data_IF_937449987108
#
_entry.id   IF_937449987108
#
_cell.length_a   1.000
_cell.length_b   1.000
_cell.length_c   1.000
_cell.angle_alpha   90.00
_cell.angle_beta   90.00
_cell.angle_gamma   90.00
#
_symmetry.space_group_name_H-M   'P 1'
#
loop_
_entity.id
_entity.type
_entity.pdbx_description
1 polymer ?
#
# COMPACT_ATOMS: atom_id res chain seq x y z
N UNK A 1 -11.70 -5.12 -19.73
CA UNK A 1 -12.44 -6.54 -19.05
C UNK A 1 -11.53 -7.50 -18.52
N UNK A 2 -10.14 -7.29 -18.53
CA UNK A 2 -9.02 -8.54 -18.21
C UNK A 2 -8.73 -7.86 -16.24
N UNK A 3 -8.92 -7.21 -15.87
CA UNK A 3 -8.85 -6.67 -14.84
C UNK A 3 -9.75 -7.45 -13.69
N UNK A 4 -11.02 -7.32 -14.17
CA UNK A 4 -12.35 -8.16 -13.69
C UNK A 4 -11.48 -9.97 -13.44
N UNK A 5 -11.46 -10.20 -14.24
CA UNK A 5 -10.92 -11.72 -14.68
C UNK A 5 -9.72 -11.57 -13.60
N UNK A 6 -8.80 -10.55 -13.53
CA UNK A 6 -7.62 -11.15 -12.53
C UNK A 6 -8.28 -10.89 -11.32
N UNK A 7 -9.17 -10.25 -10.90
CA UNK A 7 -9.30 -9.99 -9.62
C UNK A 7 -10.03 -10.97 -9.05
N UNK A 8 -10.39 -11.23 -10.06
CA UNK A 8 -11.97 -12.43 -9.41
C UNK A 8 -11.04 -14.07 -9.36
N UNK A 9 -9.85 -14.47 -10.35
CA UNK A 9 -8.94 -15.32 -10.54
C UNK A 9 -8.01 -15.04 -8.99
N UNK A 10 -7.74 -14.08 -8.47
CA UNK A 10 -7.29 -13.74 -7.72
C UNK A 10 -7.77 -13.84 -6.28
N UNK A 11 -8.50 -13.55 -6.01
CA UNK A 11 -9.93 -13.83 -4.73
C UNK A 11 -9.92 -15.51 -4.36
N UNK A 12 -10.52 -16.26 -5.85
CA UNK A 12 -10.89 -17.37 -6.13
C UNK A 12 -9.24 -18.00 -5.08
N UNK A 13 -8.10 -17.89 -5.79
CA UNK A 13 -6.63 -18.43 -5.38
C UNK A 13 -6.80 -17.68 -4.03
N UNK A 14 -6.71 -16.57 -3.40
CA UNK A 14 -5.79 -16.83 -2.55
C UNK A 14 -7.50 -17.30 -1.18
N UNK A 15 -8.40 -17.00 -1.26
CA UNK A 15 -9.64 -17.44 -0.76
C UNK A 15 -10.02 -19.24 -0.44
N UNK A 16 -9.67 -19.63 -1.78
CA UNK A 16 -10.62 -20.98 -1.73
C UNK A 16 -9.04 -21.84 -2.47
N UNK A 17 -8.92 -21.98 -3.69
CA UNK A 17 -7.87 -22.88 -4.27
C UNK A 17 -6.85 -22.94 -3.59
N UNK A 18 -6.04 -22.01 -3.60
CA UNK A 18 -4.51 -21.85 -2.76
C UNK A 18 -4.66 -22.33 -1.23
N UNK A 19 -5.44 -22.04 -0.84
CA UNK A 19 -5.66 -22.88 0.97
C UNK A 19 -6.11 -24.28 0.68
N UNK A 20 -6.86 -24.33 -0.10
CA UNK A 20 -7.01 -25.94 -0.31
C UNK A 20 -5.88 -26.74 -0.61
N UNK A 21 -5.56 -26.41 -1.74
CA UNK A 21 -3.69 -27.05 -2.28
C UNK A 21 -2.94 -26.96 -0.97
N UNK A 22 -2.79 -26.27 -0.47
CA UNK A 22 -1.79 -25.90 0.63
C UNK A 22 -2.07 -27.14 1.88
N UNK A 23 -3.04 -27.09 1.84
CA UNK A 23 -3.72 -27.84 3.50
C UNK A 23 -2.92 -29.23 3.54
N UNK A 24 -2.84 -30.05 2.41
CA UNK A 24 -1.61 -31.28 2.83
C UNK A 24 -0.34 -31.30 1.92
N UNK A 25 0.26 -30.14 1.94
CA UNK A 25 1.72 -30.03 1.85
C UNK A 25 2.38 -28.90 2.75
N UNK A 26 3.78 -29.43 2.67
CA UNK A 26 4.37 -28.35 3.45
C UNK A 26 4.80 -27.36 2.96
N UNK A 27 5.26 -25.79 3.34
CA UNK A 27 5.33 -24.94 3.31
C UNK A 27 6.08 -24.53 2.27
N UNK A 28 6.03 -23.91 1.06
CA UNK A 28 7.65 -23.44 0.19
C UNK A 28 8.35 -23.16 0.82
N UNK A 29 9.88 -23.30 0.82
CA UNK A 29 11.31 -22.89 1.02
C UNK A 29 11.36 -21.69 -0.31
N UNK A 30 10.91 -20.67 -0.31
CA UNK A 30 10.86 -19.82 -1.66
C UNK A 30 10.98 -18.46 -1.34
N UNK A 31 11.97 -18.12 -0.14
CA UNK A 31 12.51 -16.90 0.96
C UNK A 31 13.59 -16.33 -0.59
N UNK A 32 14.45 -16.80 -1.12
CA UNK A 32 15.04 -16.07 -1.92
C UNK A 32 14.46 -15.19 -3.00
N UNK A 33 13.28 -16.51 -3.91
CA UNK A 33 12.45 -15.60 -4.74
C UNK A 33 11.51 -14.51 -4.39
N UNK A 34 11.24 -14.48 -3.10
CA UNK A 34 10.45 -13.25 -2.17
C UNK A 34 12.00 -12.14 -1.94
N UNK A 35 12.62 -12.57 -1.38
CA UNK A 35 14.11 -11.79 -1.40
C UNK A 35 14.34 -10.62 -2.88
N UNK A 36 14.10 -11.49 -3.90
CA UNK A 36 14.86 -11.04 -5.17
C UNK A 36 13.20 -10.38 -5.68
N UNK A 37 12.00 -10.76 -5.25
CA UNK A 37 10.77 -10.14 -5.18
C UNK A 37 10.87 -8.75 -4.89
N UNK A 38 11.10 -8.53 -3.58
CA UNK A 38 10.84 -7.57 -2.85
C UNK A 38 11.80 -6.50 -2.85
N UNK A 39 13.50 -6.95 -3.08
CA UNK A 39 14.17 -6.04 -4.53
C UNK A 39 13.35 -5.51 -5.30
N UNK A 40 13.09 -6.27 -6.98
CA UNK A 40 13.07 -5.55 -7.55
C UNK A 40 11.70 -4.68 -7.23
N UNK A 41 10.65 -4.93 -6.40
CA UNK A 41 9.63 -3.92 -5.96
C UNK A 41 10.37 -2.54 -5.82
N UNK A 42 11.47 -2.56 -4.84
CA UNK A 42 11.69 -1.17 -4.39
C UNK A 42 12.47 -0.45 -5.58
N UNK A 43 13.44 -1.39 -6.53
CA UNK A 43 14.12 -0.76 -7.46
C UNK A 43 12.65 0.07 -8.20
N UNK A 44 12.38 -0.75 -8.82
CA UNK A 44 11.01 -0.58 -9.74
C UNK A 44 9.83 1.06 -8.90
N UNK A 45 9.59 0.82 -8.28
CA UNK A 45 8.83 1.84 -7.31
C UNK A 45 10.09 3.20 -7.20
N UNK A 46 10.79 2.92 -6.89
CA UNK A 46 11.83 4.04 -6.63
C UNK A 46 12.20 4.94 -7.73
N UNK A 47 12.16 3.80 -9.12
CA UNK A 47 12.39 4.51 -10.33
C UNK A 47 11.00 5.03 -10.77
N UNK A 48 10.04 4.62 -10.40
CA UNK A 48 9.06 5.29 -11.11
C UNK A 48 8.33 6.41 -10.10
N UNK A 49 8.86 6.71 -8.85
CA UNK A 49 8.66 7.87 -8.23
C UNK A 49 9.98 9.25 -8.73
N UNK A 50 10.93 8.49 -9.26
CA UNK A 50 12.36 9.66 -9.78
C UNK A 50 11.44 10.15 -11.19
N UNK A 51 10.84 9.45 -11.61
CA UNK A 51 10.50 9.95 -13.46
C UNK A 51 9.10 10.23 -12.96
N UNK A 52 8.52 9.67 -12.06
CA UNK A 52 7.04 10.88 -11.71
C UNK A 52 7.09 12.10 -11.31
N UNK A 53 8.06 12.14 -10.36
CA UNK A 53 8.60 13.77 -9.97
C UNK A 53 9.37 14.28 -10.74
N UNK A 54 10.33 13.73 -11.66
CA UNK A 54 10.20 14.51 -12.80
C UNK A 54 9.90 15.17 -13.53
N UNK A 55 8.82 14.77 -14.22
CA UNK A 55 7.49 14.76 -15.21
C UNK A 55 6.67 15.70 -14.79
N UNK A 56 6.56 15.75 -13.16
CA UNK A 56 5.94 16.97 -12.72
C UNK A 56 6.22 17.64 -11.93
N UNK A 57 7.12 17.79 -10.86
CA UNK A 57 7.21 18.33 -9.84
C UNK A 57 8.75 18.89 -10.00
N UNK A 58 9.54 18.39 -10.45
CA UNK A 58 11.05 18.91 -10.50
C UNK A 58 11.60 19.12 -11.91
N UNK A 59 12.58 20.12 -12.23
CA UNK A 59 12.77 20.86 -13.64
C UNK A 59 12.44 20.40 -14.65
N UNK A 60 11.53 21.16 -15.19
CA UNK A 60 11.15 20.45 -16.74
C UNK A 60 9.19 20.07 -16.84
N UNK A 61 9.02 19.74 -14.87
CA UNK A 61 7.30 19.39 -14.48
C UNK A 61 6.81 21.03 -14.65
N UNK A 62 5.61 20.92 -14.84
CA UNK A 62 4.64 22.15 -14.46
C UNK A 62 3.24 21.84 -14.00
N UNK A 63 3.15 20.96 -12.86
CA UNK A 63 2.26 20.55 -12.12
C UNK A 63 2.18 21.19 -11.06
N UNK A 64 1.04 22.45 -10.66
CA UNK A 64 1.05 22.97 -9.55
C UNK A 64 0.76 21.60 -8.13
N UNK A 65 0.98 21.82 -6.72
CA UNK A 65 1.53 21.42 -6.04
C UNK A 65 -0.41 21.21 -5.44
N UNK A 66 -0.85 22.18 -5.62
CA UNK A 66 -1.99 22.53 -4.62
C UNK A 66 -3.22 22.12 -5.28
N UNK A 67 -3.57 22.75 -6.95
CA UNK A 67 -4.57 22.26 -7.67
C UNK A 67 -3.95 21.81 -9.04
N UNK A 68 -4.30 21.11 -9.50
CA UNK A 68 -3.87 20.55 -10.57
C UNK A 68 -5.28 19.60 -11.76
N UNK A 69 -5.19 20.32 -12.52
CA UNK A 69 -6.22 19.57 -13.52
C UNK A 69 -5.79 18.41 -14.85
N UNK A 70 -6.92 18.01 -15.34
CA UNK A 70 -7.05 17.45 -16.69
C UNK A 70 -6.38 18.06 -18.06
N UNK A 71 -5.36 18.45 -18.51
CA UNK A 71 -5.31 19.20 -19.61
C UNK A 71 -5.31 18.69 -20.97
N UNK A 72 -5.28 17.44 -21.04
CA UNK A 72 -5.64 17.29 -22.39
C UNK A 72 -5.04 17.04 -23.48
N UNK A 73 -3.53 17.74 -23.23
CA UNK A 73 -2.83 18.31 -23.93
C UNK A 73 -1.34 17.47 -24.64
N UNK A 74 -1.67 16.77 -25.34
CA UNK A 74 -0.75 15.82 -26.21
C UNK A 74 0.82 16.25 -26.67
N UNK A 75 1.77 16.65 -25.39
CA UNK A 75 3.11 17.11 -25.71
C UNK A 75 4.03 15.44 -25.08
N UNK A 76 4.90 14.99 -25.52
CA UNK A 76 5.56 14.19 -25.73
C UNK A 76 5.81 13.50 -24.02
N UNK A 77 6.03 15.03 -23.14
CA UNK A 77 5.98 14.73 -21.77
C UNK A 77 4.37 14.05 -21.43
N UNK A 78 3.46 14.66 -21.87
CA UNK A 78 2.31 13.65 -21.63
C UNK A 78 2.21 11.75 -21.92
N UNK A 79 2.62 12.13 -23.44
CA UNK A 79 3.09 10.43 -23.61
C UNK A 79 3.71 9.50 -22.40
N UNK A 80 4.94 10.34 -22.23
CA UNK A 80 5.55 9.54 -21.27
C UNK A 80 5.16 9.36 -19.86
N UNK A 81 4.18 10.67 -19.37
CA UNK A 81 3.72 10.28 -18.11
C UNK A 81 2.16 9.38 -18.00
N UNK A 82 1.81 8.66 -19.39
CA UNK A 82 0.73 8.28 -19.79
C UNK A 82 1.42 6.87 -19.73
N UNK A 83 2.67 6.49 -20.39
CA UNK A 83 3.46 5.53 -20.35
C UNK A 83 3.74 4.98 -18.80
N UNK A 84 4.20 5.63 -18.24
CA UNK A 84 4.65 5.83 -16.45
C UNK A 84 3.51 5.63 -15.72
N UNK A 85 2.46 5.95 -16.20
CA UNK A 85 1.33 6.03 -15.36
C UNK A 85 0.94 4.01 -15.64
N UNK A 86 1.17 3.60 -16.65
CA UNK A 86 0.68 2.43 -16.68
C UNK A 86 1.49 0.98 -16.31
N UNK A 87 2.81 2.06 -16.42
CA UNK A 87 3.78 1.19 -15.99
C UNK A 87 3.51 0.55 -14.14
N UNK A 88 3.11 1.73 -13.68
CA UNK A 88 2.47 1.91 -12.29
C UNK A 88 1.24 0.92 -12.03
N UNK A 89 0.22 0.97 -13.03
CA UNK A 89 -0.76 -0.10 -12.90
C UNK A 89 -0.30 -1.25 -13.14
N UNK A 90 0.87 -1.91 -14.12
CA UNK A 90 1.25 -3.22 -13.76
C UNK A 90 1.90 -3.51 -12.22
N UNK A 91 2.75 -2.68 -12.02
CA UNK A 91 3.65 -3.07 -10.42
C UNK A 91 2.57 -3.06 -9.54
N UNK A 92 1.04 -2.52 -9.45
CA UNK A 92 0.42 -2.64 -8.63
C UNK A 92 -0.63 -3.99 -8.59
N UNK A 93 -0.53 -4.48 -10.10
CA UNK A 93 -0.95 -5.86 -10.09
C UNK A 93 -0.47 -6.99 -9.51
N UNK A 94 1.68 -6.54 -9.98
CA UNK A 94 2.91 -7.54 -9.71
C UNK A 94 2.22 -7.89 -7.54
N UNK A 95 1.84 -6.49 -7.37
CA UNK A 95 1.27 -6.78 -5.28
C UNK A 95 0.67 -8.02 -5.28
N UNK A 96 -0.36 -8.01 -6.07
CA UNK A 96 -1.10 -9.27 -6.03
C UNK A 96 -0.54 -10.69 -5.77
N UNK A 97 1.04 -10.68 -5.93
CA UNK A 97 1.92 -12.06 -5.83
C UNK A 97 2.02 -11.76 -3.93
N UNK A 98 2.07 -10.67 -3.66
CA UNK A 98 2.64 -10.71 -1.76
C UNK A 98 1.46 -11.84 -1.27
N UNK A 99 0.25 -11.80 -1.67
CA UNK A 99 -1.10 -12.89 -1.24
C UNK A 99 -0.71 -14.41 -1.77
N UNK A 100 0.09 -14.07 -3.10
CA UNK A 100 0.28 -15.59 -3.14
C UNK A 100 1.31 -16.07 -2.20
N UNK A 101 2.67 -15.65 -2.56
CA UNK A 101 3.61 -15.68 -1.48
C UNK A 101 3.12 -16.68 -0.08
N UNK A 102 2.46 -15.55 0.71
CA UNK A 102 1.77 -15.81 1.92
C UNK A 102 1.02 -16.95 2.05
N UNK A 103 0.44 -17.13 0.59
CA UNK A 103 -0.51 -18.81 0.80
C UNK A 103 0.54 -19.90 0.36
N UNK A 104 1.52 -19.54 -0.46
CA UNK A 104 2.32 -20.89 -0.73
C UNK A 104 3.73 -20.99 0.31
N UNK A 105 3.78 -19.89 1.62
CA UNK A 105 4.44 -20.26 3.06
C UNK A 105 3.37 -20.49 3.66
N UNK A 106 2.32 -21.03 3.47
CA UNK A 106 0.93 -21.23 5.01
C UNK A 106 1.52 -20.03 6.01
N UNK A 107 1.38 -18.57 5.18
CA UNK A 107 0.99 -17.93 6.51
C UNK A 107 0.00 -17.04 6.29
N UNK A 108 -0.69 -17.83 6.60
CA UNK A 108 -2.27 -17.17 6.17
C UNK A 108 -2.60 -16.32 6.91
N UNK A 109 -1.99 -16.18 8.17
CA UNK A 109 -2.31 -15.00 9.51
C UNK A 109 -1.98 -13.54 8.85
N UNK A 110 -1.36 -13.25 7.73
CA UNK A 110 -0.75 -12.53 6.92
C UNK A 110 -2.41 -11.70 6.24
N UNK A 111 -2.64 -12.60 5.51
CA UNK A 111 -3.90 -12.85 4.74
C UNK A 111 -4.88 -12.08 5.59
N UNK A 112 -4.90 -11.04 5.98
CA UNK A 112 -6.03 -10.41 6.87
C UNK A 112 -7.37 -10.14 5.85
N UNK A 113 -8.32 -9.80 6.63
CA UNK A 113 -9.57 -9.26 5.86
C UNK A 113 -9.20 -7.90 4.73
N UNK A 114 -7.97 -6.55 5.95
CA UNK A 114 -7.52 -5.10 5.55
C UNK A 114 -6.79 -5.48 3.79
N UNK A 115 -5.96 -6.54 4.15
CA UNK A 115 -4.80 -6.89 3.13
C UNK A 115 -5.30 -7.39 2.14
N UNK A 116 -6.35 -7.96 1.81
CA UNK A 116 -6.74 -8.76 0.77
C UNK A 116 -7.87 -7.84 0.15
N UNK A 117 -8.69 -6.90 0.94
CA UNK A 117 -9.92 -5.65 0.32
C UNK A 117 -8.71 -4.90 0.05
N UNK A 118 -7.72 -4.43 0.69
CA UNK A 118 -6.88 -2.89 -0.05
C UNK A 118 -6.40 -3.74 -1.30
N UNK A 119 -5.48 -4.91 -1.38
CA UNK A 119 -4.84 -5.16 -2.98
C UNK A 119 -6.02 -5.12 -4.31
N UNK A 120 -7.17 -5.72 -3.47
CA UNK A 120 -8.37 -5.64 -4.22
C UNK A 120 -8.55 -4.47 -4.83
N UNK A 121 -9.05 -3.41 -4.09
CA UNK A 121 -9.72 -2.09 -4.48
C UNK A 121 -8.86 -1.50 -4.87
N UNK A 122 -7.40 -1.34 -4.77
CA UNK A 122 -6.21 -0.68 -4.68
C UNK A 122 -5.79 -0.89 -6.84
N UNK A 123 -6.18 -2.30 -6.93
CA UNK A 123 -5.48 -2.94 -8.15
C UNK A 123 -6.73 -2.71 -8.89
N UNK A 124 -8.25 -2.45 -8.51
CA UNK A 124 -9.44 -1.72 -9.37
C UNK A 124 -9.37 -0.27 -9.71
N UNK A 125 -8.82 0.41 -8.52
CA UNK A 125 -8.93 1.96 -8.38
C UNK A 125 -7.68 2.64 -9.40
N UNK A 126 -6.62 1.98 -9.60
CA UNK A 126 -5.12 2.21 -10.51
C UNK A 126 -5.83 2.53 -11.63
N UNK A 127 -6.18 0.85 -12.21
CA UNK A 127 -6.72 0.79 -13.30
C UNK A 127 -7.38 1.56 -14.22
N UNK A 128 -9.15 2.15 -13.22
CA UNK A 128 -9.74 3.19 -13.74
C UNK A 128 -8.96 4.80 -13.30
N UNK A 129 -8.55 4.96 -12.23
CA UNK A 129 -8.00 5.85 -12.33
C UNK A 129 -7.20 6.17 -13.32
N UNK A 130 -6.23 5.36 -14.40
CA UNK A 130 -5.18 5.25 -15.39
C UNK A 130 -6.13 5.40 -16.49
N UNK A 131 -7.32 4.82 -16.53
CA UNK A 131 -8.37 5.54 -17.65
C UNK A 131 -9.27 6.48 -17.81
N UNK A 132 -9.33 7.28 -16.65
CA UNK A 132 -10.41 8.42 -16.50
C UNK A 132 -9.61 9.25 -16.12
N UNK A 133 -8.39 9.56 -15.52
CA UNK A 133 -7.54 10.60 -15.26
C UNK A 133 -6.46 9.99 -14.43
N UNK A 134 -5.92 9.55 -15.82
CA UNK A 134 -4.14 9.70 -15.76
C UNK A 134 -2.82 10.81 -15.59
N UNK A 135 -3.72 11.91 -15.20
CA UNK A 135 -3.14 13.03 -14.96
C UNK A 135 -3.93 14.20 -13.68
N UNK A 136 -3.25 15.36 -13.47
CA UNK A 136 -4.06 16.21 -12.17
C UNK A 136 -3.34 15.87 -10.88
N UNK A 137 -4.41 15.90 -10.36
CA UNK A 137 -4.34 15.70 -9.08
C UNK A 137 -3.63 14.50 -8.42
N UNK A 138 -4.10 13.67 -9.13
CA UNK A 138 -3.76 12.45 -8.80
C UNK A 138 -2.78 12.02 -8.63
N UNK A 139 -1.53 12.79 -9.55
CA UNK A 139 -0.39 12.21 -9.56
C UNK A 139 0.44 12.63 -8.11
N UNK A 140 0.33 13.63 -7.52
CA UNK A 140 1.39 14.20 -5.63
C UNK A 140 0.60 12.67 -4.83
N UNK A 141 -0.65 11.93 -5.07
CA UNK A 141 -0.91 11.07 -4.04
C UNK A 141 -0.61 9.72 -4.97
N UNK A 142 -0.35 9.48 -6.18
CA UNK A 142 0.87 8.91 -6.41
C UNK A 142 2.21 8.49 -6.27
N UNK A 143 2.72 9.97 -5.96
CA UNK A 143 4.24 9.96 -5.70
C UNK A 143 4.00 9.81 -4.17
N UNK A 144 3.40 9.80 -3.48
CA UNK A 144 3.18 9.67 -2.01
C UNK A 144 3.45 8.41 -1.73
N UNK A 145 2.26 7.54 -2.67
CA UNK A 145 2.21 6.06 -2.27
C UNK A 145 3.34 5.39 -2.28
N UNK A 146 4.11 6.01 -4.35
CA UNK A 146 5.12 5.22 -4.28
C UNK A 146 6.23 5.47 -3.16
N UNK A 147 6.60 6.47 -2.93
CA UNK A 147 7.41 7.18 -1.89
C UNK A 147 7.19 5.70 -0.47
N UNK A 148 5.70 5.63 0.27
CA UNK A 148 5.54 4.75 1.38
C UNK A 148 5.97 3.42 0.88
N UNK A 149 5.55 3.04 -0.70
CA UNK A 149 5.46 1.65 -0.86
C UNK A 149 7.22 1.64 -1.16
N UNK A 150 8.28 1.91 -1.53
CA UNK A 150 9.49 1.83 -1.41
C UNK A 150 10.43 1.54 -0.01
N UNK A 151 9.87 2.47 1.17
CA UNK A 151 10.14 2.22 2.74
C UNK A 151 9.39 0.64 2.73
N UNK A 152 8.10 0.81 2.76
CA UNK A 152 7.46 -0.76 2.82
C UNK A 152 8.24 -1.85 1.96
N UNK A 153 8.38 -2.17 0.87
CA UNK A 153 9.21 -3.20 0.39
C UNK A 153 10.51 -3.22 1.04
N UNK A 154 11.36 -2.17 0.97
CA UNK A 154 12.78 -2.32 1.69
C UNK A 154 12.70 -2.60 3.06
N UNK A 155 11.54 -2.75 3.66
CA UNK A 155 10.93 -3.17 4.84
C UNK A 155 10.96 -4.77 4.67
N UNK A 156 10.26 -5.04 4.14
CA UNK A 156 10.00 -6.59 3.35
C UNK A 156 11.34 -7.50 2.92
N UNK A 157 12.09 -6.73 2.49
CA UNK A 157 13.18 -7.28 2.09
C UNK A 157 14.18 -7.06 2.91
N UNK A 158 14.50 -6.31 3.73
CA UNK A 158 15.15 -6.58 5.14
C UNK A 158 14.56 -7.79 6.03
N UNK A 159 13.54 -7.94 5.85
CA UNK A 159 12.98 -9.19 6.87
C UNK A 159 13.12 -10.46 6.33
N UNK A 160 13.56 -10.43 4.81
CA UNK A 160 13.96 -11.72 4.64
C UNK A 160 15.28 -12.14 4.46
N UNK A 161 16.21 -11.08 5.30
CA UNK A 161 17.60 -11.63 5.60
C UNK A 161 17.48 -12.31 6.75
N UNK A 162 17.01 -13.06 7.36
CA UNK A 162 16.63 -13.71 8.44
C UNK A 162 16.89 -12.70 9.90
N UNK A 163 17.02 -13.98 11.35
CA UNK A 163 16.87 -13.37 12.21
C UNK A 163 17.93 -12.02 13.00
N UNK A 164 19.38 -12.27 12.00
CA UNK A 164 20.48 -11.28 12.42
C UNK A 164 20.47 -9.54 12.13
N UNK A 165 19.11 -10.26 10.58
CA UNK A 165 18.74 -7.95 10.34
C UNK A 165 17.39 -8.31 11.59
N UNK A 166 16.49 -9.27 11.35
CA UNK A 166 15.26 -8.83 12.22
C UNK A 166 14.88 -8.43 13.37
N UNK A 167 15.96 -8.40 14.20
CA UNK A 167 16.72 -7.65 15.49
C UNK A 167 16.40 -5.83 15.44
N UNK A 168 16.72 -5.65 14.29
CA UNK A 168 16.84 -4.42 13.35
C UNK A 168 15.23 -3.26 13.36
N UNK A 169 14.32 -4.54 12.85
CA UNK A 169 13.19 -4.14 12.21
C UNK A 169 12.45 -3.52 13.07
N UNK A 170 12.75 -3.08 14.58
CA UNK A 170 11.51 -2.31 15.67
C UNK A 170 10.83 -1.15 15.02
N UNK A 171 10.95 -0.34 14.28
CA UNK A 171 10.60 0.19 13.14
C UNK A 171 9.36 0.53 12.76
N UNK A 172 8.49 -1.22 12.76
CA UNK A 172 7.43 -1.55 12.21
C UNK A 172 6.52 -1.10 12.17
N UNK A 173 6.03 -0.30 13.58
CA UNK A 173 4.99 0.83 14.21
C UNK A 173 5.30 1.71 13.00
N UNK A 174 6.14 2.12 13.01
CA UNK A 174 6.23 3.78 12.79
C UNK A 174 6.00 3.55 11.09
N UNK A 175 6.60 2.69 10.54
CA UNK A 175 5.80 2.16 9.19
C UNK A 175 4.46 2.19 8.86
N UNK A 176 3.55 1.73 10.06
CA UNK A 176 1.87 1.53 10.14
C UNK A 176 1.73 3.17 9.88
N UNK A 177 2.75 3.70 10.93
CA UNK A 177 1.83 5.09 11.57
C UNK A 177 2.35 6.06 10.08
N UNK A 178 3.33 5.97 9.55
CA UNK A 178 3.77 6.71 7.79
C UNK A 178 2.00 6.57 6.71
N UNK A 179 2.06 5.14 7.11
CA UNK A 179 0.96 4.65 5.73
C UNK A 179 -0.30 5.77 6.19
N UNK A 180 -0.56 5.65 7.98
CA UNK A 180 -1.99 6.61 7.92
C UNK A 180 -1.87 7.70 7.58
N UNK A 181 -0.68 8.79 8.10
CA UNK A 181 -0.49 9.85 7.62
C UNK A 181 -0.52 9.53 6.24
N UNK A 182 -0.05 9.09 5.19
CA UNK A 182 0.17 8.99 3.87
C UNK A 182 -1.30 9.21 3.45
N UNK A 183 -1.83 8.56 3.90
CA UNK A 183 -3.52 8.67 3.65
C UNK A 183 -4.58 9.35 3.63
N UNK A 184 -4.14 10.16 5.24
CA UNK A 184 -4.62 11.56 5.38
C UNK A 184 -4.42 12.35 4.58
N UNK A 185 -2.79 12.88 4.79
CA UNK A 185 -2.44 13.94 3.59
C UNK A 185 -2.94 13.73 2.02
N UNK A 186 -3.14 12.70 1.74
CA UNK A 186 -3.69 12.38 0.00
C UNK A 186 -5.12 13.11 -0.01
N UNK A 187 -6.49 12.23 1.80
CA UNK A 187 -7.36 12.26 1.54
C UNK A 187 -7.42 13.90 1.59
N UNK A 188 -6.68 14.89 2.58
CA UNK A 188 -7.15 16.41 2.03
C UNK A 188 -6.69 16.82 0.73
N UNK A 189 -4.82 16.47 0.31
CA UNK A 189 -4.72 16.61 -1.11
C UNK A 189 -6.15 16.73 -2.32
N UNK A 190 -6.41 15.50 -2.39
CA UNK A 190 -7.79 14.84 -3.19
C UNK A 190 -8.71 15.54 -2.96
N UNK A 191 -9.31 16.43 -1.81
CA UNK A 191 -9.98 16.89 -1.58
C UNK A 191 -10.52 18.85 -1.80
N UNK A 192 -9.35 19.63 -2.19
CA UNK A 192 -9.01 20.18 -2.77
C UNK A 192 -9.82 20.84 -4.11
N UNK A 193 -9.61 20.15 -5.29
CA UNK A 193 -10.58 20.35 -6.44
C UNK A 193 -12.23 20.28 -5.78
N UNK A 194 -12.65 19.89 -4.62
CA UNK A 194 -13.87 19.98 -4.47
C UNK A 194 -14.45 21.51 -3.86
N UNK A 195 -13.69 22.54 -3.70
CA UNK A 195 -13.37 23.79 -3.04
C UNK A 195 -12.98 24.92 -4.34
N UNK A 196 -11.90 24.45 -4.67
CA UNK A 196 -11.42 25.39 -5.97
C UNK A 196 -11.39 24.49 -7.08
N UNK A 197 -11.68 25.57 -8.51
CA UNK A 197 -12.16 24.53 -9.50
C UNK A 197 -10.73 25.00 -10.33
N UNK A 198 -9.65 23.52 -10.70
CA UNK A 198 -8.50 23.58 -11.46
C UNK A 198 -9.17 22.91 -12.79
N UNK A 199 -10.27 22.25 -12.81
CA UNK A 199 -10.62 21.47 -13.80
C UNK A 199 -10.57 19.81 -13.83
N UNK A 200 -10.48 19.64 -12.45
CA UNK A 200 -10.11 17.86 -12.28
C UNK A 200 -11.76 17.65 -11.83
N UNK A 201 -12.40 16.84 -11.82
CA UNK A 201 -14.11 15.90 -12.43
C UNK A 201 -14.25 15.59 -11.07
N UNK A 202 -15.04 16.54 -10.30
CA UNK A 202 -15.16 16.41 -9.05
C UNK A 202 -16.24 14.65 -8.55
N UNK A 203 -16.60 14.57 -9.85
CA UNK A 203 -17.14 13.42 -9.15
C UNK A 203 -15.73 12.08 -9.11
N UNK A 204 -15.03 11.90 -10.08
CA UNK A 204 -13.77 11.33 -9.62
C UNK A 204 -13.01 11.44 -8.30
N UNK A 205 -13.15 13.05 -7.57
CA UNK A 205 -12.84 13.17 -6.52
C UNK A 205 -13.25 12.59 -5.56
N UNK A 206 -14.54 12.53 -5.48
CA UNK A 206 -15.73 11.84 -4.59
C UNK A 206 -15.28 10.29 -4.17
N UNK A 207 -15.08 9.94 -5.19
CA UNK A 207 -14.89 8.57 -5.42
C UNK A 207 -13.53 8.48 -5.06
N UNK A 208 -12.65 8.53 -5.36
CA UNK A 208 -10.89 8.74 -4.74
C UNK A 208 -11.26 9.05 -2.95
N UNK A 209 -11.85 9.94 -2.23
CA UNK A 209 -11.94 10.26 -1.51
C UNK A 209 -12.99 8.93 -0.40
N UNK A 210 -14.01 8.92 -1.00
CA UNK A 210 -14.72 7.46 -0.67
C UNK A 210 -13.87 6.47 -0.56
N UNK A 211 -13.12 5.73 -1.28
CA UNK A 211 -11.81 4.88 -1.45
C UNK A 211 -11.28 5.17 -0.27
N UNK A 212 -10.23 6.29 -0.10
CA UNK A 212 -9.28 6.16 0.68
C UNK A 212 -9.38 6.28 1.81
N UNK A 213 -10.65 6.94 2.47
CA UNK A 213 -11.86 7.00 3.96
C UNK A 213 -11.72 5.40 4.16
N UNK A 214 -12.44 5.01 3.62
CA UNK A 214 -12.30 3.23 3.49
C UNK A 214 -10.99 2.71 3.87
N UNK A 215 -9.86 2.62 3.05
CA UNK A 215 -8.92 2.60 3.72
C UNK A 215 -8.24 2.85 4.80
N UNK A 216 -8.53 4.14 5.08
CA UNK A 216 -7.74 5.08 6.48
C UNK A 216 -8.71 4.04 7.46
N UNK A 217 -10.14 4.11 7.85
CA UNK A 217 -10.58 3.74 8.60
C UNK A 217 -10.27 1.80 9.03
N UNK A 218 -9.65 1.33 7.73
CA UNK A 218 -9.36 -0.45 7.95
C UNK A 218 -7.80 0.03 8.44
N UNK A 219 -7.48 0.76 8.26
CA UNK A 219 -5.80 0.64 8.82
C UNK A 219 -5.83 1.42 10.28
N UNK A 220 -6.98 2.23 10.51
CA UNK A 220 -6.48 2.58 11.99
C UNK A 220 -7.10 2.11 12.76
N UNK A 221 -8.60 0.78 12.27
CA UNK A 221 -8.59 -0.49 12.78
C UNK A 221 -7.62 -1.03 13.13
N UNK A 222 -7.03 -1.78 12.47
CA UNK A 222 -5.47 -2.69 12.33
C UNK A 222 -4.56 -1.84 13.24
N UNK A 223 -4.44 -0.57 13.42
CA UNK A 223 -3.69 -0.04 13.95
C UNK A 223 -3.76 -0.18 15.56
N UNK A 224 -4.98 -0.16 16.02
CA UNK A 224 -5.66 0.33 17.56
C UNK A 224 -5.85 -1.14 17.57
N UNK A 225 -6.15 -2.26 16.99
CA UNK A 225 -6.19 -3.84 17.55
C UNK A 225 -4.77 -4.26 17.60
N UNK A 226 -3.46 -3.77 16.53
CA UNK A 226 -2.37 -4.75 16.74
C UNK A 226 -1.33 -3.62 17.76
N UNK A 227 -1.24 -2.26 18.49
CA UNK A 227 -0.86 -1.92 18.90
C UNK A 227 -1.11 -1.06 19.93
N UNK A 228 -2.24 -0.64 20.08
CA UNK A 228 -3.02 -0.03 21.29
C UNK A 228 -3.64 -1.00 22.28
N UNK A 229 -4.22 -2.32 21.85
CA UNK A 229 -5.06 -3.01 22.55
C UNK A 229 -3.68 -3.86 23.23
N UNK A 230 -2.96 -4.30 22.52
CA UNK A 230 -1.70 -5.07 22.82
C UNK A 230 -1.03 -4.41 23.94
N UNK A 231 -1.02 -2.98 23.86
CA UNK A 231 0.44 -2.25 24.73
C UNK A 231 -1.04 -2.05 26.14
N UNK A 232 -1.60 -2.37 26.05
CA UNK A 232 -2.63 -1.58 27.10
C UNK A 232 -3.14 -3.22 27.84
N UNK A 233 -3.08 -4.23 27.02
CA UNK A 233 -3.25 -5.49 28.10
C UNK A 233 -1.58 -5.98 28.48
N UNK A 234 -0.27 -5.47 28.13
CA UNK A 234 1.21 -5.51 28.20
C UNK A 234 0.94 -5.08 29.89
N UNK A 235 0.56 -3.50 30.06
CA UNK A 235 0.89 -2.74 30.56
C UNK A 235 -0.50 -3.34 31.84
N UNK A 236 -1.54 -3.80 31.94
CA UNK A 236 -2.41 -4.25 33.00
C UNK A 236 -1.92 -5.40 33.30
N UNK A 237 -1.26 -6.41 32.61
CA UNK A 237 -0.14 -7.80 33.62
C UNK A 237 0.71 -7.23 33.83
N UNK A 238 1.44 -5.96 33.51
CA UNK A 238 2.84 -5.81 34.15
C UNK A 238 2.67 -5.26 36.12
N UNK A 239 1.06 -4.28 35.91
CA UNK A 239 0.68 -4.09 36.98
C UNK A 239 -0.30 -5.24 37.85
N UNK A 240 -0.51 -6.34 37.31
CA UNK A 240 -0.85 -7.12 38.37
C UNK A 240 0.03 -8.27 38.65
N UNK A 241 1.50 -8.41 37.97
CA UNK A 241 2.41 -8.92 38.13
C UNK A 241 3.09 -8.29 39.55
N UNK A 242 3.48 -6.52 39.57
CA UNK A 242 3.39 -6.21 40.77
C UNK A 242 2.52 -5.89 41.94
N UNK A 243 1.22 -5.83 42.04
CA UNK A 243 0.67 -6.50 42.91
C UNK A 243 0.84 -7.72 43.87
N UNK A 244 1.13 -8.63 42.67
CA UNK A 244 1.24 -10.20 42.97
C UNK A 244 2.29 -10.16 44.07
N UNK A 245 3.52 -9.82 43.20
CA UNK A 245 4.87 -9.58 44.31
C UNK A 245 4.87 -8.76 45.61
N UNK A 246 4.25 -7.51 45.61
CA UNK A 246 4.06 -6.91 46.77
C UNK A 246 3.06 -7.22 47.85
N UNK A 247 1.98 -8.22 47.30
CA UNK A 247 0.94 -8.91 48.56
C UNK A 247 1.68 -9.95 48.66
N UNK A 248 3.03 -10.73 48.84
CA UNK A 248 3.37 -11.61 49.22
C UNK A 248 4.34 -11.53 50.25
N UNK A 249 4.72 -10.02 50.51
CA UNK A 249 5.77 -10.03 51.59
C UNK A 249 5.03 -9.58 52.75
N UNK A 250 3.36 -9.88 53.09
CA UNK A 250 2.94 -9.84 54.50
C UNK A 250 2.29 -10.68 54.74
#
# INVERSE_FOLDING_TARGET
MFVFALLASYLYFVKVAGPRWMKNREPFKIINIVRVYNLVMVLMTAKFLRMTLGLTYFPGGHYDLWCQGITGITSDEMRESYRVGWIYVLFRYCDLLDTVFFVLRKKFTHITHLHVFHHTIVVLNVWFFALFAPEGQTALSTCLNAFVHVIMYSYYFLATLGPAVRKYLWWKKYLTTLQIVQFFIIMVHMSIPLFVDCGFPKHLVALGILQTFVILCLFLNFYAKTYVAKSSHAAANSRVTETVVNGKDE
#
